data_IF_655364136557
#
_entry.id   IF_655364136557
#
_cell.length_a   1.000
_cell.length_b   1.000
_cell.length_c   1.000
_cell.angle_alpha   90.00
_cell.angle_beta   90.00
_cell.angle_gamma   90.00
#
_symmetry.space_group_name_H-M   'P 1'
#
loop_
_entity.id
_entity.type
_entity.pdbx_description
1 polymer ?
#
# COMPACT_ATOMS: atom_id res chain seq x y z
N UNK A 1 -18.74 14.83 -2.57
CA UNK A 1 -16.95 15.06 -1.84
C UNK A 1 -16.56 13.98 -2.95
N UNK A 2 -15.48 14.83 -3.83
CA UNK A 2 -14.55 14.39 -4.68
C UNK A 2 -13.26 12.98 -4.32
N UNK A 3 -13.45 11.88 -4.23
CA UNK A 3 -12.32 10.78 -4.18
C UNK A 3 -10.90 11.47 -4.99
N UNK A 4 -10.04 11.03 -3.81
CA UNK A 4 -8.30 11.62 -4.47
C UNK A 4 -7.93 10.49 -4.01
N UNK A 5 -7.33 9.41 -5.13
CA UNK A 5 -6.32 8.45 -4.54
C UNK A 5 -4.96 9.13 -5.25
N UNK A 6 -4.01 8.51 -4.34
CA UNK A 6 -2.23 8.49 -4.95
C UNK A 6 -1.80 7.36 -5.64
N UNK A 7 -1.65 6.82 -6.69
CA UNK A 7 -1.03 5.42 -7.15
C UNK A 7 0.79 6.05 -7.03
N UNK A 8 1.24 5.07 -6.28
CA UNK A 8 2.79 5.02 -5.74
C UNK A 8 3.32 4.42 -7.16
N UNK A 9 4.54 4.55 -6.98
CA UNK A 9 5.24 4.27 -8.36
C UNK A 9 5.82 3.09 -8.29
N UNK A 10 5.50 2.22 -9.18
CA UNK A 10 6.23 0.86 -9.50
C UNK A 10 7.65 0.34 -9.02
N UNK A 11 8.79 1.70 -9.95
CA UNK A 11 9.88 1.93 -9.76
C UNK A 11 10.64 3.27 -9.78
N UNK A 12 11.79 3.51 -9.42
CA UNK A 12 12.11 4.92 -9.56
C UNK A 12 12.26 5.71 -8.00
N UNK A 13 11.79 4.72 -6.87
CA UNK A 13 11.96 5.68 -5.56
C UNK A 13 13.29 4.92 -5.04
N UNK A 14 14.22 5.87 -4.24
CA UNK A 14 15.12 5.18 -3.93
C UNK A 14 14.93 4.03 -2.80
N UNK A 15 14.27 4.15 -1.68
CA UNK A 15 13.78 3.44 -0.49
C UNK A 15 12.35 2.81 -0.39
N UNK A 16 12.61 2.08 0.42
CA UNK A 16 10.86 1.87 1.54
C UNK A 16 9.72 2.92 1.86
N UNK A 17 11.27 3.49 2.83
CA UNK A 17 10.37 5.08 3.16
C UNK A 17 10.33 6.01 2.18
N UNK A 18 11.36 5.82 0.68
CA UNK A 18 10.71 7.81 0.16
C UNK A 18 8.92 7.21 -0.22
N UNK A 19 8.48 5.93 0.18
CA UNK A 19 7.17 5.24 -0.11
C UNK A 19 6.38 5.40 0.90
N UNK A 20 6.93 5.57 2.08
CA UNK A 20 6.31 6.14 2.90
C UNK A 20 6.05 7.11 3.38
N UNK A 21 7.12 8.04 2.92
CA UNK A 21 6.92 9.81 2.73
C UNK A 21 6.12 10.26 2.19
N UNK A 22 5.97 9.13 0.73
CA UNK A 22 4.68 9.77 -0.14
C UNK A 22 3.05 9.44 0.27
N UNK A 23 2.69 8.58 1.07
CA UNK A 23 1.88 8.16 1.61
C UNK A 23 1.31 9.28 2.66
N UNK A 24 2.20 9.39 3.28
CA UNK A 24 2.14 10.33 4.81
C UNK A 24 1.90 12.12 4.14
N UNK A 25 2.39 12.11 2.86
CA UNK A 25 2.06 13.31 2.07
C UNK A 25 0.52 13.13 1.48
N UNK A 26 0.37 11.77 1.22
CA UNK A 26 -0.90 12.17 0.25
C UNK A 26 -1.65 12.18 1.33
N UNK A 27 -1.84 11.57 2.78
CA UNK A 27 -2.76 11.63 4.23
C UNK A 27 -2.25 13.00 4.68
N UNK A 28 -1.59 14.12 4.43
CA UNK A 28 -1.46 15.33 4.89
C UNK A 28 -2.69 16.13 4.36
N UNK A 29 -2.23 15.56 2.87
CA UNK A 29 -3.15 16.56 1.66
C UNK A 29 -4.40 16.06 1.62
N UNK A 30 -5.14 14.94 2.27
CA UNK A 30 -6.76 14.65 2.41
C UNK A 30 -6.98 13.66 1.41
N UNK A 31 -5.77 13.02 0.59
CA UNK A 31 -6.06 11.84 0.25
C UNK A 31 -6.65 10.84 0.09
N UNK A 32 -7.44 10.17 0.11
CA UNK A 32 -8.34 8.77 0.54
C UNK A 32 -7.48 7.38 0.45
N UNK A 33 -6.86 7.43 -0.66
CA UNK A 33 -6.42 6.17 -0.80
C UNK A 33 -4.88 5.95 -1.41
N UNK A 34 -4.02 5.40 -0.77
CA UNK A 34 -2.63 5.12 -1.14
C UNK A 34 -2.56 3.97 -2.05
N UNK A 35 -2.04 3.47 -3.08
CA UNK A 35 -2.12 2.14 -3.86
C UNK A 35 -1.08 1.94 -4.25
N UNK A 36 -0.82 0.95 -4.12
CA UNK A 36 0.97 0.44 -4.26
C UNK A 36 0.68 -1.01 -5.29
N UNK A 37 1.27 -0.86 -6.83
CA UNK A 37 1.33 -1.55 -7.64
C UNK A 37 2.84 -2.59 -7.28
N UNK A 38 2.50 -3.86 -7.40
CA UNK A 38 3.20 -4.61 -7.65
C UNK A 38 3.55 -5.80 -9.24
N UNK A 39 4.45 -5.36 -9.65
CA UNK A 39 4.90 -6.04 -10.84
C UNK A 39 5.93 -6.81 -10.92
N UNK A 40 7.39 -6.09 -11.08
CA UNK A 40 8.75 -6.46 -10.84
C UNK A 40 9.77 -5.61 -9.90
N UNK A 41 8.82 -4.74 -9.03
CA UNK A 41 9.30 -3.94 -8.20
C UNK A 41 9.57 -4.29 -6.57
N UNK A 42 9.22 -3.35 -5.73
CA UNK A 42 9.06 -4.01 -4.25
C UNK A 42 8.03 -5.02 -4.20
N UNK A 43 8.11 -5.63 -3.46
CA UNK A 43 6.88 -6.21 -2.47
C UNK A 43 6.07 -5.99 -1.91
N UNK A 44 4.45 -5.62 -2.26
CA UNK A 44 3.64 -5.27 -2.20
C UNK A 44 3.03 -5.09 -0.55
N UNK A 45 3.10 -6.10 0.12
CA UNK A 45 2.40 -6.74 1.10
C UNK A 45 3.51 -6.23 2.08
N UNK A 46 4.66 -6.06 1.91
CA UNK A 46 6.14 -5.89 3.14
C UNK A 46 5.98 -4.20 2.65
N UNK A 47 5.86 -3.57 1.64
CA UNK A 47 5.98 -1.96 1.97
C UNK A 47 4.78 -1.32 2.26
N UNK A 48 3.47 -1.65 1.77
CA UNK A 48 1.96 -1.47 2.38
C UNK A 48 2.01 -1.74 3.69
N UNK A 49 2.42 -2.75 4.31
CA UNK A 49 2.75 -3.14 6.02
C UNK A 49 3.61 -1.99 6.68
N UNK A 50 4.89 -0.98 6.04
CA UNK A 50 5.59 -0.24 6.26
C UNK A 50 4.29 1.37 6.50
N UNK A 51 3.95 1.17 5.24
CA UNK A 51 3.17 2.62 5.21
C UNK A 51 2.06 2.40 6.05
N UNK A 52 1.54 1.40 6.02
CA UNK A 52 0.21 1.33 7.21
C UNK A 52 0.90 1.51 8.67
N UNK A 53 1.52 1.12 8.93
CA UNK A 53 2.62 1.68 10.54
C UNK A 53 3.06 3.02 10.88
N UNK A 54 3.03 3.59 9.20
CA UNK A 54 3.52 5.30 9.65
C UNK A 54 2.13 5.97 9.11
N UNK A 55 1.11 5.51 8.84
CA UNK A 55 -0.11 6.41 8.74
C UNK A 55 -0.96 5.89 8.80
N UNK A 56 -2.19 7.04 9.47
CA UNK A 56 -3.01 6.86 10.78
C UNK A 56 -4.24 6.50 9.81
N UNK A 57 -4.67 7.57 9.15
CA UNK A 57 -6.18 7.69 8.16
C UNK A 57 -6.26 7.54 7.06
N UNK A 58 -4.90 7.54 5.94
CA UNK A 58 -5.07 7.36 4.57
C UNK A 58 -5.79 5.42 4.35
N UNK A 59 -6.37 4.97 3.65
CA UNK A 59 -6.13 4.02 3.13
C UNK A 59 -4.96 3.54 2.20
N UNK A 60 -5.05 1.79 2.24
CA UNK A 60 -3.83 1.22 1.31
C UNK A 60 -4.54 0.53 0.48
N UNK A 61 -4.22 -0.35 -0.43
CA UNK A 61 -4.14 -0.81 -1.29
C UNK A 61 -3.23 -1.50 -2.56
N UNK A 62 -3.47 -2.61 -3.22
CA UNK A 62 -2.59 -3.02 -3.74
C UNK A 62 -3.15 -2.38 -5.50
N UNK A 63 -2.19 -2.00 -6.39
CA UNK A 63 -2.78 -1.74 -7.44
C UNK A 63 -1.64 -2.54 -8.95
N UNK A 64 -1.46 -3.65 -8.93
CA UNK A 64 -2.52 -4.54 -8.85
C UNK A 64 -1.06 -5.60 -7.66
N UNK A 65 -1.78 -6.75 -7.16
CA UNK A 65 -1.00 -7.63 -6.59
C UNK A 65 -0.83 -9.02 -7.43
N UNK A 66 0.35 -9.47 -7.98
CA UNK A 66 0.54 -10.43 -8.98
C UNK A 66 0.22 -11.89 -8.36
N UNK A 67 -1.14 -12.81 -8.86
CA UNK A 67 -1.18 -13.92 -8.72
C UNK A 67 -0.05 -14.99 -9.26
N UNK A 68 0.80 -14.49 -9.92
CA UNK A 68 1.21 -15.89 -10.56
C UNK A 68 2.58 -16.53 -9.19
N UNK A 69 2.66 -15.22 -8.88
CA UNK A 69 3.48 -15.66 -7.31
C UNK A 69 3.55 -16.06 -6.00
N UNK A 70 2.08 -16.43 -5.95
CA UNK A 70 1.54 -16.77 -4.64
C UNK A 70 0.31 -17.32 -5.06
N UNK A 71 -0.09 -18.23 -4.08
CA UNK A 71 -1.40 -19.47 -3.99
C UNK A 71 -2.68 -18.04 -3.33
N UNK A 72 -3.74 -18.52 -4.06
CA UNK A 72 -5.00 -17.61 -3.06
C UNK A 72 -4.93 -17.83 -1.61
N UNK A 73 -4.50 -18.33 -1.13
CA UNK A 73 -4.78 -19.04 0.41
C UNK A 73 -3.83 -17.61 0.68
N UNK A 74 -2.52 -17.88 0.31
CA UNK A 74 -1.51 -16.59 0.67
C UNK A 74 -2.32 -15.22 0.61
N UNK A 75 -2.13 -15.33 -0.87
CA UNK A 75 -3.17 -13.74 -0.90
C UNK A 75 -4.35 -13.10 0.10
N UNK A 76 -5.20 -14.38 0.32
CA UNK A 76 -5.99 -13.72 1.72
C UNK A 76 -5.54 -14.10 2.66
N UNK A 77 -4.35 -14.88 3.54
CA UNK A 77 -3.38 -14.65 4.30
C UNK A 77 -2.86 -13.02 4.85
N UNK A 78 -2.37 -12.86 3.41
CA UNK A 78 -1.72 -11.39 3.10
C UNK A 78 -2.90 -10.13 3.43
N UNK A 79 -3.92 -10.60 2.64
CA UNK A 79 -4.67 -9.20 2.61
C UNK A 79 -5.61 -9.25 4.65
N UNK A 80 -5.87 -10.28 4.89
CA UNK A 80 -6.30 -10.41 6.24
C UNK A 80 -5.05 -9.51 7.70
N UNK A 81 -3.67 -10.08 7.12
CA UNK A 81 -2.75 -9.56 8.24
C UNK A 81 -2.49 -7.73 7.93
N UNK A 82 -2.57 -7.42 6.29
CA UNK A 82 -2.55 -6.22 6.12
C UNK A 82 -3.78 -5.31 6.93
N UNK A 83 -4.85 -5.90 6.58
CA UNK A 83 -6.52 -5.91 7.04
C UNK A 83 -5.58 -5.43 8.56
N UNK A 84 -5.27 -6.12 9.06
CA UNK A 84 -5.17 -6.26 10.80
C UNK A 84 -3.95 -5.25 11.20
N UNK A 85 -3.19 -4.82 10.37
CA UNK A 85 -1.68 -3.90 10.68
C UNK A 85 -2.19 -2.60 10.43
N UNK A 86 -3.13 -2.30 9.38
CA UNK A 86 -3.44 -1.35 9.01
C UNK A 86 -5.19 -0.44 9.51
N UNK A 87 -4.99 -1.73 11.18
CA UNK A 87 -6.76 -0.77 11.95
C UNK A 87 -7.61 -0.76 11.04
N UNK A 88 -8.01 -1.62 9.91
CA UNK A 88 -8.48 -1.85 8.93
C UNK A 88 -8.71 -0.82 7.56
N UNK A 89 -7.60 -0.30 7.83
CA UNK A 89 -7.32 0.67 5.98
C UNK A 89 -7.01 0.03 5.00
N UNK A 90 -7.20 -1.68 4.81
CA UNK A 90 -6.27 -2.27 3.89
C UNK A 90 -7.56 -2.39 2.86
#
# INVERSE_FOLDING_TARGET
>A
MTERDVFLPVAAQPSVDALVEQAKLGEKLGYDTAWLPESWGRNAVATLSCIARDTDDIDIGTSIMPVYSRSPALIGQSAATLQEVSDGRF
#
